data_IF_828985009738
#
_entry.id   IF_828985009738
#
_cell.length_a   1.000
_cell.length_b   1.000
_cell.length_c   1.000
_cell.angle_alpha   90.00
_cell.angle_beta   90.00
_cell.angle_gamma   90.00
#
_symmetry.space_group_name_H-M   'P 1'
#
loop_
_entity.id
_entity.type
_entity.pdbx_description
1 polymer ?
#
# COMPACT_ATOMS: atom_id res chain seq x y z
N UNK A 1 -25.56 -8.50 4.29
CA UNK A 1 -24.20 -8.77 4.13
C UNK A 1 -23.37 -7.85 3.63
N UNK A 2 -22.37 -7.16 3.77
CA UNK A 2 -20.95 -6.31 3.37
C UNK A 2 -20.61 -7.77 2.64
N UNK A 3 -20.19 -7.40 1.25
CA UNK A 3 -18.87 -7.91 0.88
C UNK A 3 -17.83 -7.21 0.92
N UNK A 4 -16.42 -7.63 1.13
CA UNK A 4 -15.25 -7.16 1.37
C UNK A 4 -15.15 -6.34 0.13
N UNK A 5 -14.44 -4.95 0.12
CA UNK A 5 -14.08 -4.21 -0.68
C UNK A 5 -12.80 -5.20 -2.11
N UNK A 6 -12.61 -4.58 -2.96
CA UNK A 6 -11.82 -5.21 -4.18
C UNK A 6 -10.23 -5.00 -3.43
N UNK A 7 -9.83 -3.75 -2.54
CA UNK A 7 -8.86 -3.11 -1.40
C UNK A 7 -8.39 -4.66 -0.89
N UNK A 8 -9.77 -4.69 0.50
CA UNK A 8 -9.56 -5.76 1.58
C UNK A 8 -9.25 -7.01 0.93
N UNK A 9 -10.18 -7.37 -0.22
CA UNK A 9 -9.35 -9.26 -0.91
C UNK A 9 -8.24 -8.95 -1.24
N UNK A 10 -7.27 -7.95 -1.69
CA UNK A 10 -5.87 -8.26 -2.60
C UNK A 10 -5.08 -7.95 -1.77
N UNK A 11 -5.01 -6.58 -0.66
CA UNK A 11 -4.63 -6.67 0.20
C UNK A 11 -4.16 -8.05 1.40
N UNK A 12 -5.31 -8.70 1.28
CA UNK A 12 -5.54 -10.06 2.02
C UNK A 12 -4.55 -11.03 1.33
N UNK A 13 -4.98 -11.31 0.47
CA UNK A 13 -4.26 -12.37 -0.75
C UNK A 13 -2.69 -11.78 -0.61
N UNK A 14 -2.45 -10.95 -0.69
CA UNK A 14 -0.76 -10.20 -0.91
C UNK A 14 -0.12 -10.73 0.15
N UNK A 15 -1.14 -10.14 1.70
CA UNK A 15 -0.07 -10.32 2.80
C UNK A 15 0.06 -11.62 3.22
N UNK A 16 -0.98 -12.48 2.64
CA UNK A 16 -1.24 -13.88 3.49
C UNK A 16 -0.51 -15.19 2.69
N UNK A 17 -0.57 -14.54 1.09
CA UNK A 17 -0.44 -15.75 0.41
C UNK A 17 1.16 -15.37 -0.51
N UNK A 18 1.02 -13.99 -1.05
CA UNK A 18 1.93 -13.99 -2.31
C UNK A 18 3.22 -13.58 -1.63
N UNK A 19 2.70 -12.60 0.07
CA UNK A 19 4.31 -12.60 1.00
C UNK A 19 5.16 -13.67 1.63
N UNK A 20 3.95 -14.48 1.97
CA UNK A 20 4.38 -15.42 2.92
C UNK A 20 5.17 -16.36 1.25
N UNK A 21 4.66 -16.71 0.47
CA UNK A 21 5.29 -17.50 -0.66
C UNK A 21 6.38 -16.85 -0.92
N UNK A 22 6.72 -15.74 -0.60
CA UNK A 22 7.97 -15.02 -1.34
C UNK A 22 9.36 -15.69 -0.91
N UNK A 23 9.97 -16.01 -2.05
CA UNK A 23 11.54 -16.93 -1.57
C UNK A 23 12.60 -15.58 -1.12
N UNK A 24 12.55 -14.64 -1.93
CA UNK A 24 13.34 -13.68 -2.05
C UNK A 24 13.80 -12.58 -1.21
N UNK A 25 12.94 -12.31 -0.52
CA UNK A 25 12.25 -11.48 0.65
C UNK A 25 12.56 -12.05 2.21
N UNK A 26 13.21 -11.21 2.54
CA UNK A 26 13.47 -11.75 4.20
C UNK A 26 12.52 -11.24 5.13
N UNK A 27 12.35 -11.79 5.96
CA UNK A 27 11.58 -11.81 7.13
C UNK A 27 11.56 -10.63 7.84
N UNK A 28 12.22 -10.00 7.73
CA UNK A 28 12.28 -7.94 7.90
C UNK A 28 11.55 -7.13 6.85
N UNK A 29 11.83 -7.59 6.01
CA UNK A 29 11.53 -7.54 4.47
C UNK A 29 9.74 -7.53 4.48
N UNK A 30 9.59 -8.25 4.77
CA UNK A 30 7.75 -8.90 5.34
C UNK A 30 7.24 -8.11 6.16
N UNK A 31 8.10 -8.19 6.86
CA UNK A 31 7.17 -6.89 8.07
C UNK A 31 7.51 -5.90 7.86
N UNK A 32 8.17 -5.16 7.54
CA UNK A 32 7.95 -3.75 6.51
C UNK A 32 7.31 -3.50 6.01
N UNK A 33 6.60 -4.21 5.00
CA UNK A 33 5.80 -3.88 3.95
C UNK A 33 4.83 -4.43 4.88
N UNK A 34 4.46 -5.26 5.73
CA UNK A 34 2.83 -5.54 6.59
C UNK A 34 2.97 -4.35 7.58
N UNK A 35 3.73 -3.57 8.17
CA UNK A 35 3.69 -2.72 8.97
C UNK A 35 3.65 -1.40 8.18
N UNK A 36 3.58 -1.40 6.87
CA UNK A 36 3.47 -0.38 5.56
C UNK A 36 2.08 0.05 5.82
N UNK A 37 1.34 -0.91 5.33
CA UNK A 37 -0.06 -1.64 4.90
C UNK A 37 -1.34 -1.45 6.62
N UNK A 38 -0.31 -1.34 7.52
CA UNK A 38 -1.19 -1.04 8.82
C UNK A 38 -0.97 0.61 9.03
N UNK A 39 0.37 1.37 8.77
CA UNK A 39 0.42 2.37 8.79
C UNK A 39 -1.27 3.05 7.64
N UNK A 40 -0.88 2.76 6.88
CA UNK A 40 -2.01 3.25 5.50
C UNK A 40 -3.20 2.88 6.14
N UNK A 41 -3.58 1.87 6.54
CA UNK A 41 -5.14 1.62 7.06
C UNK A 41 -5.20 3.01 8.23
N UNK A 42 -4.32 2.94 9.14
CA UNK A 42 -4.83 3.92 9.83
C UNK A 42 -4.86 5.26 9.25
N UNK A 43 -3.84 5.95 8.34
CA UNK A 43 -4.24 6.81 8.23
C UNK A 43 -5.60 7.06 7.39
N UNK A 44 -5.90 6.09 6.69
CA UNK A 44 -7.12 6.49 5.91
C UNK A 44 -8.20 6.75 7.26
N UNK A 45 -7.86 5.58 8.29
CA UNK A 45 -9.21 5.95 9.37
C UNK A 45 -9.43 7.15 9.89
N UNK A 46 -8.13 7.96 9.83
CA UNK A 46 -8.03 9.08 10.37
C UNK A 46 -8.11 10.27 9.77
N UNK A 47 -8.38 10.24 8.12
CA UNK A 47 -9.48 10.81 7.17
C UNK A 47 -10.71 10.24 7.10
N UNK A 48 -11.51 9.73 8.13
CA UNK A 48 -12.40 9.71 8.07
C UNK A 48 -12.82 8.52 6.90
N UNK A 49 -11.93 7.19 6.73
CA UNK A 49 -12.35 6.62 5.47
C UNK A 49 -12.68 5.32 6.33
N UNK A 50 -14.35 4.66 5.51
CA UNK A 50 -14.50 3.36 6.02
C UNK A 50 -13.60 2.54 5.50
N UNK A 51 -13.10 1.95 5.99
CA UNK A 51 -11.65 0.38 5.23
C UNK A 51 -12.28 -0.40 4.51
N UNK A 52 -13.66 -0.70 5.44
CA UNK A 52 -14.31 -1.94 4.68
C UNK A 52 -14.87 -1.21 3.34
N UNK A 53 -15.01 -0.10 3.02
CA UNK A 53 -15.79 0.35 1.37
C UNK A 53 -14.40 1.27 0.79
N UNK A 54 -13.12 1.10 1.07
CA UNK A 54 -12.23 1.56 0.30
C UNK A 54 -11.62 0.60 -0.85
N UNK A 55 -11.70 1.00 -1.78
CA UNK A 55 -11.48 0.37 -3.30
C UNK A 55 -10.06 0.86 -4.01
N UNK A 56 -9.47 -0.15 -4.29
CA UNK A 56 -8.40 0.00 -4.76
C UNK A 56 -8.48 0.93 -5.48
N UNK A 57 -8.98 1.65 -6.81
CA UNK A 57 -9.15 2.73 -6.91
C UNK A 57 -9.18 4.01 -6.24
N UNK A 58 -9.52 4.09 -5.42
CA UNK A 58 -9.48 5.00 -4.01
C UNK A 58 -8.17 5.50 -3.65
N UNK A 59 -7.35 4.50 -3.65
CA UNK A 59 -5.90 4.23 -3.40
C UNK A 59 -5.30 4.76 -4.80
N UNK A 60 -5.03 6.48 -4.70
CA UNK A 60 -4.11 7.05 -6.15
C UNK A 60 -2.70 7.74 -5.76
N UNK A 61 -2.48 7.76 -6.78
CA UNK A 61 -0.65 8.67 -5.93
C UNK A 61 -1.34 9.84 -5.53
N UNK A 62 -2.03 10.67 -5.56
CA UNK A 62 -2.44 11.66 -4.80
C UNK A 62 -3.11 11.35 -3.54
N UNK A 63 -3.19 10.13 -2.60
CA UNK A 63 -3.52 9.39 -1.65
C UNK A 63 -2.34 8.86 -1.28
N UNK A 64 -1.37 8.43 -2.26
CA UNK A 64 0.22 7.94 -1.43
C UNK A 64 0.73 9.21 -1.21
N UNK A 65 0.59 10.15 -1.61
CA UNK A 65 2.02 11.57 -1.30
C UNK A 65 1.00 11.91 0.10
N UNK A 66 -0.04 12.15 0.07
CA UNK A 66 -0.67 12.56 1.89
C UNK A 66 -0.78 11.78 2.95
N UNK A 67 -0.16 10.47 2.40
CA UNK A 67 0.41 9.21 2.97
C UNK A 67 1.56 9.18 3.90
N UNK A 68 2.42 9.73 2.68
CA UNK A 68 3.85 9.57 3.17
C UNK A 68 4.13 11.08 3.77
N UNK A 69 3.48 12.49 3.38
CA UNK A 69 3.23 13.49 4.58
C UNK A 69 3.07 13.48 5.67
N UNK A 70 2.12 12.53 5.73
CA UNK A 70 1.25 12.55 7.00
C UNK A 70 2.48 11.75 7.65
N UNK A 71 2.96 10.49 7.41
CA UNK A 71 4.08 10.19 8.05
C UNK A 71 5.25 10.75 8.38
N UNK A 72 5.69 12.08 7.70
CA UNK A 72 6.56 12.75 7.98
C UNK A 72 6.02 13.77 9.21
N UNK A 73 5.39 13.81 9.28
CA UNK A 73 4.42 14.97 10.22
C UNK A 73 4.23 14.20 11.17
N UNK A 74 3.44 13.32 11.27
CA UNK A 74 2.96 12.30 12.73
C UNK A 74 3.74 11.33 12.99
N UNK A 75 4.67 11.37 12.31
CA UNK A 75 5.71 9.88 12.80
C UNK A 75 6.86 10.52 12.81
N UNK A 76 7.17 11.43 12.62
CA UNK A 76 8.92 12.13 12.14
C UNK A 76 9.49 10.86 11.31
N UNK A 77 8.78 10.52 10.22
CA UNK A 77 10.04 9.85 9.78
C UNK A 77 10.52 10.45 8.79
N UNK A 78 12.25 10.07 8.67
CA UNK A 78 12.97 10.45 7.84
C UNK A 78 12.93 10.09 6.72
N UNK A 79 13.56 10.41 5.68
CA UNK A 79 13.52 10.31 4.08
C UNK A 79 13.95 8.93 3.79
N UNK A 80 15.00 8.29 4.89
CA UNK A 80 14.98 7.44 4.40
C UNK A 80 13.45 5.83 4.55
N UNK A 81 13.34 6.15 5.83
CA UNK A 81 11.94 5.40 6.41
C UNK A 81 10.75 5.75 5.31
N UNK A 82 10.54 7.13 5.08
CA UNK A 82 9.70 7.16 3.66
C UNK A 82 9.61 6.66 2.41
N UNK A 83 10.99 6.35 2.02
CA UNK A 83 11.57 5.68 0.88
C UNK A 83 11.12 3.85 0.98
N UNK A 84 11.38 3.75 2.38
CA UNK A 84 11.25 1.92 2.56
C UNK A 84 9.52 2.16 2.81
N UNK A 85 8.62 2.85 2.77
CA UNK A 85 7.15 2.97 2.58
C UNK A 85 6.46 3.03 1.52
N UNK A 86 7.66 3.82 0.40
CA UNK A 86 6.92 3.74 -1.04
C UNK A 86 7.40 3.17 -1.35
N UNK A 87 8.68 2.14 -1.04
CA UNK A 87 8.82 0.73 -1.76
C UNK A 87 7.74 -0.48 -1.68
N UNK A 88 7.12 -0.55 -0.07
CA UNK A 88 6.77 -1.25 -0.12
C UNK A 88 5.08 -0.95 -0.60
N UNK A 89 4.83 0.18 -0.65
CA UNK A 89 3.55 0.60 -1.73
C UNK A 89 3.65 -0.09 -2.86
N UNK A 90 5.10 0.39 -4.10
CA UNK A 90 5.54 -0.21 -5.50
C UNK A 90 5.24 -1.47 -5.30
N UNK A 91 5.76 -2.42 -4.46
CA UNK A 91 5.70 -3.85 -4.31
C UNK A 91 4.08 -4.59 -4.61
N UNK A 92 3.35 -3.50 -3.53
CA UNK A 92 1.97 -3.92 -3.50
C UNK A 92 1.64 -3.93 -5.10
N UNK A 93 1.42 -2.69 -6.08
CA UNK A 93 0.64 -2.13 -7.19
C UNK A 93 1.04 -2.96 -8.00
N UNK A 94 2.48 -3.01 -8.17
CA UNK A 94 2.59 -3.85 -9.06
C UNK A 94 2.44 -5.44 -9.12
N UNK A 95 2.14 -5.46 -7.75
CA UNK A 95 1.43 -6.86 -7.95
C UNK A 95 -0.74 -6.84 -7.92
N UNK A 96 -1.08 -5.93 -7.66
CA UNK A 96 -2.12 -5.22 -8.01
C UNK A 96 -2.13 -5.15 -10.05
N UNK A 97 -1.50 -4.76 -10.23
CA UNK A 97 -1.30 -4.77 -11.67
C UNK A 97 -1.11 -6.20 -12.38
N UNK A 98 -0.62 -6.94 -11.97
CA UNK A 98 -0.48 -7.88 -12.61
C UNK A 98 -1.61 -9.00 -12.44
N UNK A 99 -2.35 -8.78 -11.10
CA UNK A 99 -3.76 -9.87 -10.92
C UNK A 99 -5.11 -8.64 -11.66
N UNK A 100 -4.50 -7.67 -11.83
CA UNK A 100 -5.97 -6.58 -12.47
C UNK A 100 -5.51 -5.66 -13.66
N UNK A 101 -4.65 -6.76 -14.59
CA UNK A 101 -4.15 -6.04 -15.85
C UNK A 101 -5.61 -4.36 -16.49
N UNK A 102 -6.31 -4.21 -16.34
CA UNK A 102 -7.65 -3.48 -16.20
C UNK A 102 -6.93 -2.08 -15.78
N UNK A 103 -5.74 -2.40 -14.81
CA UNK A 103 -5.82 -1.42 -13.21
C UNK A 103 -4.22 -0.59 -13.88
N UNK A 104 -3.53 -1.19 -15.12
CA UNK A 104 -2.29 -0.94 -15.36
C UNK A 104 -2.41 0.20 -15.24
N UNK A 105 -2.88 1.25 -15.84
CA UNK A 105 -2.30 2.66 -15.71
C UNK A 105 -2.71 3.60 -14.51
N UNK A 106 -3.82 2.92 -13.84
CA UNK A 106 -3.83 3.39 -12.58
C UNK A 106 -2.35 3.09 -11.71
N UNK A 107 -2.14 1.56 -12.03
CA UNK A 107 -0.94 1.33 -11.25
C UNK A 107 0.63 2.06 -11.49
N UNK A 108 -0.15 2.51 -12.64
CA UNK A 108 1.64 3.45 -12.84
C UNK A 108 1.75 4.42 -12.40
N UNK A 109 0.94 5.30 -12.44
CA UNK A 109 0.80 6.23 -11.81
C UNK A 109 1.38 6.32 -10.11
N UNK A 110 1.08 5.18 -9.44
CA UNK A 110 1.57 5.16 -8.31
C UNK A 110 3.10 4.88 -8.51
N UNK A 111 3.55 3.62 -9.06
CA UNK A 111 4.56 3.06 -9.62
C UNK A 111 5.32 4.17 -10.01
N UNK A 112 5.27 4.71 -10.88
CA UNK A 112 6.06 6.14 -10.97
C UNK A 112 6.25 7.41 -10.21
N UNK A 113 5.60 6.86 -8.45
CA UNK A 113 6.28 8.24 -8.03
C UNK A 113 7.94 7.63 -7.27
N UNK A 114 8.34 9.39 -7.29
CA UNK A 114 10.26 8.81 -7.03
C UNK A 114 10.39 8.60 -5.69
N UNK A 115 11.10 8.06 -5.28
CA UNK A 115 11.93 7.81 -3.96
C UNK A 115 12.97 9.21 -3.76
N UNK A 116 12.74 9.55 -2.94
CA UNK A 116 13.73 10.61 -2.35
C UNK A 116 15.10 10.49 -1.72
#
# INVERSE_FOLDING_TARGET
>A
MKHPSDFAICISNYLTKHLAGARNLSPNTIKSYRDTFCLLLLFMKEMNKKIDRICLVDIDADLVICFLDWLEVNRGNSASTRNVRLAAIHAFFRYVQFQNPEMLLHCQRITALTLT
#
